data_IF_437741517953
#
_entry.id   IF_437741517953
#
_cell.length_a   1.000
_cell.length_b   1.000
_cell.length_c   1.000
_cell.angle_alpha   90.00
_cell.angle_beta   90.00
_cell.angle_gamma   90.00
#
_symmetry.space_group_name_H-M   'P 1'
#
loop_
_entity.id
_entity.type
_entity.pdbx_description
1 polymer ?
#
# COMPACT_ATOMS: atom_id res chain seq x y z
N UNK A 1 -40.70 -13.33 -0.18
CA UNK A 1 -40.56 -11.64 0.33
C UNK A 1 -38.90 -12.33 0.10
N UNK A 2 -38.22 -11.55 -0.79
CA UNK A 2 -36.62 -11.55 -0.54
C UNK A 2 -35.87 -11.19 0.90
N UNK A 3 -35.15 -12.38 1.14
CA UNK A 3 -34.72 -11.81 2.50
C UNK A 3 -32.87 -12.14 2.01
N UNK A 4 -32.21 -10.94 2.66
CA UNK A 4 -31.02 -10.82 2.58
C UNK A 4 -30.16 -10.85 3.78
N UNK A 5 -28.84 -11.58 3.83
CA UNK A 5 -28.17 -11.55 5.21
C UNK A 5 -27.05 -9.86 5.22
N UNK A 6 -27.47 -9.14 6.31
CA UNK A 6 -26.72 -7.78 6.54
C UNK A 6 -25.47 -8.02 7.04
N UNK A 7 -24.95 -9.55 7.63
CA UNK A 7 -23.64 -9.81 8.13
C UNK A 7 -22.65 -9.79 7.24
N UNK A 8 -21.24 -9.08 7.60
CA UNK A 8 -20.21 -9.07 7.24
C UNK A 8 -20.32 -8.69 5.74
N UNK A 9 -19.66 -9.90 5.20
CA UNK A 9 -19.03 -10.06 3.91
C UNK A 9 -20.35 -11.46 3.40
N UNK A 10 -21.19 -11.67 3.93
CA UNK A 10 -22.43 -12.99 4.32
C UNK A 10 -23.16 -12.70 2.89
N UNK A 11 -23.02 -13.19 1.87
CA UNK A 11 -23.76 -13.69 0.40
C UNK A 11 -25.32 -14.71 0.77
N UNK A 12 -25.93 -15.22 2.28
CA UNK A 12 -26.92 -15.95 2.09
C UNK A 12 -28.06 -14.91 1.87
N UNK A 13 -28.89 -15.80 0.65
CA UNK A 13 -30.18 -14.56 0.02
C UNK A 13 -30.66 -15.47 -0.20
N UNK A 14 -32.58 -15.71 0.10
CA UNK A 14 -33.52 -16.57 -0.18
C UNK A 14 -33.78 -16.99 -1.82
N UNK A 15 -33.17 -15.66 -2.90
CA UNK A 15 -33.25 -16.21 -4.54
C UNK A 15 -31.58 -16.80 -4.32
N UNK A 16 -31.60 -17.67 -3.89
CA UNK A 16 -30.06 -18.82 -4.37
C UNK A 16 -30.39 -19.40 -3.12
N UNK A 17 -31.13 -20.37 -3.34
CA UNK A 17 -31.28 -21.79 -2.21
C UNK A 17 -29.94 -22.25 -2.31
N UNK A 18 -28.93 -22.68 -2.88
CA UNK A 18 -27.80 -23.02 -3.13
C UNK A 18 -26.74 -22.97 -2.02
N UNK A 19 -27.28 -21.70 -1.73
CA UNK A 19 -26.27 -20.72 -0.45
C UNK A 19 -26.84 -20.81 0.81
N UNK A 20 -28.34 -21.43 1.12
CA UNK A 20 -28.85 -22.14 2.13
C UNK A 20 -29.12 -23.19 2.77
N UNK A 21 -28.09 -24.18 1.96
CA UNK A 21 -27.70 -25.47 2.29
C UNK A 21 -27.37 -25.69 4.09
N UNK A 22 -28.33 -26.57 4.73
CA UNK A 22 -27.80 -26.63 6.09
C UNK A 22 -29.19 -26.18 6.97
N UNK A 23 -30.41 -26.02 6.29
CA UNK A 23 -31.17 -24.88 6.89
C UNK A 23 -31.05 -23.50 7.65
N UNK A 24 -30.29 -22.75 6.60
CA UNK A 24 -30.24 -21.39 7.18
C UNK A 24 -31.47 -20.69 7.28
N UNK A 25 -31.37 -20.22 8.57
CA UNK A 25 -32.81 -19.27 8.59
C UNK A 25 -32.38 -17.90 9.08
N UNK A 26 -33.44 -16.41 8.46
CA UNK A 26 -33.22 -15.43 8.82
C UNK A 26 -33.81 -14.45 9.73
N UNK A 27 -33.07 -14.27 10.96
CA UNK A 27 -33.52 -14.12 11.69
C UNK A 27 -33.79 -11.96 11.60
N UNK A 28 -35.17 -11.49 12.63
CA UNK A 28 -35.17 -9.91 11.60
C UNK A 28 -34.10 -9.07 12.55
N UNK A 29 -33.62 -7.81 12.01
CA UNK A 29 -32.60 -6.99 12.66
C UNK A 29 -33.61 -5.95 13.94
N UNK A 30 -33.51 -5.80 14.83
CA UNK A 30 -33.94 -5.09 16.11
C UNK A 30 -34.30 -3.62 15.46
N UNK A 31 -35.49 -3.13 15.70
CA UNK A 31 -35.61 -2.32 15.07
C UNK A 31 -35.05 -0.98 16.02
N UNK A 32 -34.67 0.36 15.83
CA UNK A 32 -34.63 1.84 16.14
C UNK A 32 -35.51 1.96 16.65
N UNK A 33 -36.76 2.16 16.68
CA UNK A 33 -38.18 2.01 17.44
C UNK A 33 -38.60 1.38 18.49
N UNK A 34 -37.92 0.64 18.63
CA UNK A 34 -38.30 -0.84 19.39
C UNK A 34 -37.47 -1.09 20.27
N UNK A 35 -35.90 -1.35 20.36
CA UNK A 35 -35.06 -1.28 20.93
C UNK A 35 -33.44 -0.92 20.28
N UNK A 36 -33.53 0.34 20.79
CA UNK A 36 -31.78 1.00 19.76
C UNK A 36 -30.56 0.81 20.52
N UNK A 37 -30.72 0.34 21.44
CA UNK A 37 -29.78 -0.09 21.86
C UNK A 37 -28.89 -1.27 21.42
N UNK A 38 -29.98 -2.42 21.59
CA UNK A 38 -29.21 -4.11 20.53
C UNK A 38 -29.51 -3.60 19.23
N UNK A 39 -30.30 -2.24 18.53
CA UNK A 39 -30.01 -2.23 17.56
C UNK A 39 -28.34 -1.96 16.53
N UNK A 40 -27.90 -0.75 17.61
CA UNK A 40 -26.31 -0.33 17.82
C UNK A 40 -25.57 -1.30 18.18
N UNK A 41 -26.15 -2.14 18.65
CA UNK A 41 -25.28 -3.19 19.15
C UNK A 41 -25.45 -4.14 18.14
N UNK A 42 -25.45 -4.70 17.67
CA UNK A 42 -26.26 -5.31 16.11
C UNK A 42 -25.23 -4.76 14.78
N UNK A 43 -25.31 -3.44 14.90
CA UNK A 43 -24.90 -2.34 13.70
C UNK A 43 -23.17 -3.06 13.92
N UNK A 44 -22.60 -2.89 15.20
CA UNK A 44 -21.09 -3.41 15.56
C UNK A 44 -21.18 -4.72 15.43
N UNK A 45 -21.94 -5.44 15.90
CA UNK A 45 -21.11 -6.81 15.24
C UNK A 45 -21.20 -6.94 14.31
N UNK A 46 -21.94 -6.35 12.93
CA UNK A 46 -22.12 -7.04 12.07
C UNK A 46 -21.11 -6.60 10.95
N UNK A 47 -20.44 -5.46 11.37
CA UNK A 47 -19.39 -4.95 10.79
C UNK A 47 -19.14 -4.70 9.59
N UNK A 48 -20.23 -3.85 9.03
CA UNK A 48 -20.67 -3.67 7.82
C UNK A 48 -20.22 -2.09 7.79
N UNK A 49 -19.81 -1.31 6.93
CA UNK A 49 -19.67 0.16 6.56
C UNK A 49 -21.02 0.75 6.93
N UNK A 50 -20.36 2.00 8.23
CA UNK A 50 -21.80 3.17 7.93
C UNK A 50 -22.13 3.50 6.96
N UNK A 51 -21.48 3.96 5.51
CA UNK A 51 -22.86 4.02 4.71
C UNK A 51 -23.86 2.60 4.32
N UNK A 52 -23.47 1.58 4.59
CA UNK A 52 -24.00 0.23 4.07
C UNK A 52 -25.06 0.17 5.10
N UNK A 53 -24.84 -0.32 6.83
CA UNK A 53 -25.85 -0.31 7.72
C UNK A 53 -25.19 0.88 8.83
N UNK A 54 -26.53 1.51 8.75
CA UNK A 54 -26.82 2.62 9.88
C UNK A 54 -27.92 2.59 10.73
N UNK A 55 -28.35 3.24 11.59
CA UNK A 55 -29.89 3.59 12.17
C UNK A 55 -30.49 3.91 11.58
N UNK A 56 -30.35 4.89 10.48
CA UNK A 56 -31.28 5.32 9.30
C UNK A 56 -31.65 4.52 8.04
N UNK A 57 -31.00 3.45 8.25
CA UNK A 57 -31.55 2.60 6.75
C UNK A 57 -31.69 0.96 7.79
N UNK A 58 -32.10 0.62 8.21
CA UNK A 58 -32.56 0.09 9.05
C UNK A 58 -34.54 0.05 9.66
N UNK A 59 -34.56 -0.68 7.96
CA UNK A 59 -36.17 -1.02 8.21
C UNK A 59 -36.97 -2.26 8.15
N UNK A 60 -37.86 -2.38 7.76
CA UNK A 60 -38.63 -3.85 8.10
C UNK A 60 -37.35 -5.23 7.22
N UNK A 61 -37.33 -4.81 5.93
CA UNK A 61 -36.31 -6.18 5.49
C UNK A 61 -35.08 -6.38 5.97
N UNK A 62 -34.43 -5.84 7.08
CA UNK A 62 -33.24 -6.46 7.67
C UNK A 62 -33.10 -7.31 8.14
N UNK A 63 -32.01 -8.35 7.88
CA UNK A 63 -31.93 -9.47 8.92
C UNK A 63 -30.80 -9.88 8.75
N UNK A 64 -29.96 -10.91 9.81
CA UNK A 64 -28.91 -11.74 10.22
C UNK A 64 -29.63 -13.05 10.01
N UNK A 65 -28.39 -13.86 8.86
CA UNK A 65 -28.84 -15.32 9.08
C UNK A 65 -28.05 -16.23 10.19
N UNK A 66 -28.53 -17.37 10.39
CA UNK A 66 -28.27 -18.05 11.60
C UNK A 66 -26.70 -18.91 11.87
N UNK A 67 -26.06 -18.35 10.62
CA UNK A 67 -24.52 -18.56 10.56
C UNK A 67 -23.89 -17.81 11.59
N UNK A 68 -24.22 -16.70 12.01
CA UNK A 68 -23.97 -15.91 12.35
C UNK A 68 -24.00 -15.85 13.98
N UNK A 69 -24.68 -16.68 14.46
CA UNK A 69 -25.07 -16.87 15.79
C UNK A 69 -24.47 -18.18 16.32
N UNK A 70 -24.21 -18.38 17.90
CA UNK A 70 -23.96 -19.52 18.24
C UNK A 70 -24.08 -20.43 17.70
N UNK A 71 -23.66 -21.98 17.56
CA UNK A 71 -23.94 -22.96 17.51
C UNK A 71 -24.79 -23.06 16.05
N UNK A 72 -24.48 -22.04 14.72
CA UNK A 72 -25.14 -21.45 13.87
C UNK A 72 -27.02 -21.73 13.56
N UNK A 73 -27.46 -21.74 15.20
CA UNK A 73 -29.17 -21.95 15.12
C UNK A 73 -29.71 -20.64 15.29
N UNK A 74 -30.99 -20.44 15.56
CA UNK A 74 -31.60 -19.09 16.42
C UNK A 74 -31.26 -18.45 17.39
N UNK A 75 -31.00 -17.12 17.46
CA UNK A 75 -30.71 -17.16 18.80
C UNK A 75 -31.73 -17.11 19.84
N UNK A 76 -30.75 -18.00 21.30
CA UNK A 76 -31.36 -18.35 22.90
C UNK A 76 -31.30 -16.96 23.46
N UNK A 77 -31.72 -17.16 24.80
CA UNK A 77 -31.81 -16.31 25.83
C UNK A 77 -30.25 -15.74 26.13
N UNK A 78 -29.65 -16.92 26.52
CA UNK A 78 -28.01 -16.55 26.63
C UNK A 78 -27.13 -16.44 25.55
N UNK A 79 -27.69 -16.36 24.40
CA UNK A 79 -27.00 -15.79 23.00
C UNK A 79 -27.83 -15.27 22.45
N UNK A 80 -28.24 -13.89 22.22
CA UNK A 80 -29.30 -13.05 21.94
C UNK A 80 -28.79 -12.60 20.79
N UNK A 81 -27.40 -12.42 20.45
CA UNK A 81 -26.68 -11.52 19.80
C UNK A 81 -25.58 -11.92 18.40
N UNK A 82 -25.89 -11.62 17.22
CA UNK A 82 -24.37 -12.45 16.62
C UNK A 82 -23.67 -12.43 16.65
N UNK A 83 -22.29 -13.04 16.42
CA UNK A 83 -20.56 -13.03 16.58
C UNK A 83 -20.44 -12.38 16.04
N UNK A 84 -19.10 -11.47 16.54
CA UNK A 84 -18.79 -10.26 16.19
C UNK A 84 -17.97 -10.74 14.70
N UNK A 85 -18.68 -9.86 13.76
CA UNK A 85 -17.77 -10.18 12.45
C UNK A 85 -15.83 -9.96 12.14
N UNK A 86 -15.43 -9.12 13.19
CA UNK A 86 -14.23 -8.54 13.03
C UNK A 86 -13.30 -10.11 14.16
N UNK A 87 -14.04 -10.92 14.77
CA UNK A 87 -13.19 -11.98 15.71
C UNK A 87 -13.30 -13.43 15.21
N UNK A 88 -13.94 -13.38 14.17
CA UNK A 88 -14.04 -14.80 13.21
C UNK A 88 -13.09 -14.88 12.33
N UNK A 89 -12.47 -16.25 13.12
CA UNK A 89 -11.10 -17.01 12.22
C UNK A 89 -11.16 -17.42 10.97
N UNK A 90 -10.91 -16.95 10.11
CA UNK A 90 -10.58 -16.88 8.37
C UNK A 90 -10.05 -18.74 8.84
N UNK A 91 -11.32 -19.19 8.21
CA UNK A 91 -11.36 -20.79 7.46
C UNK A 91 -11.18 -20.55 5.91
N UNK A 92 -10.34 -21.00 5.03
CA UNK A 92 -10.56 -20.66 3.57
C UNK A 92 -11.39 -21.28 3.17
N UNK A 93 -12.31 -20.53 2.21
CA UNK A 93 -13.31 -20.68 1.20
C UNK A 93 -12.55 -20.49 0.01
N UNK A 94 -12.80 -21.57 -1.11
CA UNK A 94 -12.23 -21.66 -2.45
C UNK A 94 -13.21 -20.21 -3.55
N UNK A 95 -12.11 -19.95 -3.76
CA UNK A 95 -12.98 -18.82 -5.20
C UNK A 95 -14.11 -19.97 -5.84
N UNK A 96 -15.10 -18.76 -6.40
CA UNK A 96 -16.09 -19.53 -7.31
C UNK A 96 -15.65 -18.69 -8.26
N UNK A 97 -15.45 -19.40 -9.55
CA UNK A 97 -15.48 -18.35 -10.96
C UNK A 97 -15.98 -17.29 -10.98
N UNK A 98 -15.24 -16.10 -11.83
CA UNK A 98 -16.25 -14.79 -11.82
C UNK A 98 -17.25 -15.21 -12.49
N UNK A 99 -18.35 -14.04 -12.63
CA UNK A 99 -19.55 -14.05 -13.46
C UNK A 99 -18.83 -13.65 -14.84
N UNK A 100 -19.24 -14.05 -16.28
CA UNK A 100 -18.42 -13.51 -17.75
C UNK A 100 -19.29 -11.88 -17.71
N UNK A 101 -17.86 -11.47 -17.47
CA UNK A 101 -18.83 -9.62 -17.86
C UNK A 101 -18.81 -9.44 -19.20
N UNK A 102 -20.67 -8.48 -19.31
CA UNK A 102 -20.98 -8.29 -20.66
C UNK A 102 -20.01 -7.14 -21.15
N UNK A 103 -19.83 -7.20 -22.41
CA UNK A 103 -19.05 -6.55 -23.67
C UNK A 103 -19.21 -5.09 -23.23
N UNK A 104 -18.24 -4.05 -22.85
CA UNK A 104 -18.51 -2.70 -22.79
C UNK A 104 -17.43 -2.49 -24.13
N UNK A 105 -17.99 -2.07 -25.23
CA UNK A 105 -16.91 -1.62 -26.45
C UNK A 105 -16.35 -0.87 -26.62
N UNK A 106 -14.37 -0.77 -26.38
CA UNK A 106 -13.74 0.02 -26.68
C UNK A 106 -12.75 -0.07 -27.61
N UNK A 107 -12.60 1.05 -28.79
CA UNK A 107 -12.22 1.59 -29.86
C UNK A 107 -10.98 0.90 -30.44
N UNK A 108 -10.72 -0.16 -30.43
CA UNK A 108 -9.96 -1.21 -31.04
C UNK A 108 -10.93 -2.27 -31.80
N UNK A 109 -12.27 -2.16 -31.74
CA UNK A 109 -13.29 -2.90 -32.64
C UNK A 109 -13.15 -2.84 -34.20
N UNK A 110 -12.85 -1.49 -34.54
CA UNK A 110 -12.67 -0.98 -35.87
C UNK A 110 -11.87 -1.50 -36.73
N UNK A 111 -10.68 -2.44 -36.15
CA UNK A 111 -9.78 -2.47 -37.43
C UNK A 111 -9.37 -4.11 -37.41
N UNK A 112 -10.45 -4.77 -36.46
CA UNK A 112 -10.44 -6.48 -36.37
C UNK A 112 -11.32 -6.92 -37.81
N UNK A 113 -12.30 -5.30 -37.94
CA UNK A 113 -13.53 -5.92 -38.82
C UNK A 113 -13.24 -5.86 -40.06
N UNK A 114 -12.01 -5.52 -40.44
CA UNK A 114 -11.60 -5.43 -41.90
C UNK A 114 -10.82 -6.43 -42.23
N UNK A 115 -10.14 -7.26 -41.37
CA UNK A 115 -9.05 -8.57 -40.96
C UNK A 115 -10.06 -10.00 -41.45
N UNK A 116 -10.83 -9.67 -40.95
CA UNK A 116 -12.36 -10.88 -40.90
C UNK A 116 -13.00 -10.46 -42.44
N UNK A 117 -12.85 -10.08 -43.31
CA UNK A 117 -13.51 -9.91 -44.75
C UNK A 117 -12.67 -10.42 -45.54
N UNK A 118 -11.34 -10.83 -45.15
CA UNK A 118 -10.12 -11.20 -46.47
C UNK A 118 -9.56 -12.74 -46.30
N UNK A 119 -10.48 -13.48 -45.45
CA UNK A 119 -10.14 -14.81 -45.07
C UNK A 119 -11.21 -16.00 -45.28
N UNK A 120 -12.86 -15.39 -46.11
CA UNK A 120 -13.75 -15.94 -46.31
C UNK A 120 -13.84 -16.20 -48.12
N UNK A 121 -13.06 -16.24 -48.82
CA UNK A 121 -12.55 -16.77 -49.67
C UNK A 121 -11.75 -17.42 -50.35
N UNK A 122 -11.82 -18.49 -49.84
CA UNK A 122 -10.33 -19.78 -50.09
C UNK A 122 -11.21 -21.35 -49.82
N UNK A 123 -12.39 -21.68 -50.21
CA UNK A 123 -12.43 -23.00 -50.24
C UNK A 123 -14.29 -22.76 -51.07
N UNK A 124 -13.35 -23.33 -52.20
CA UNK A 124 -14.89 -24.32 -53.00
C UNK A 124 -13.73 -25.43 -53.88
N UNK A 125 -13.94 -26.77 -53.65
CA UNK A 125 -13.20 -27.56 -54.32
C UNK A 125 -14.62 -27.67 -55.09
N UNK A 126 -13.64 -27.61 -56.93
CA UNK A 126 -14.43 -28.11 -58.24
C UNK A 126 -14.04 -29.67 -57.90
N UNK A 127 -15.21 -30.68 -57.61
CA UNK A 127 -15.16 -31.87 -58.06
C UNK A 127 -15.27 -32.18 -59.84
N UNK A 128 -14.44 -32.53 -60.03
CA UNK A 128 -15.02 -33.37 -62.02
C UNK A 128 -15.61 -34.29 -61.59
N UNK A 129 -16.66 -33.76 -62.44
CA UNK A 129 -17.25 -34.98 -63.05
C UNK A 129 -17.73 -34.53 -64.67
N UNK A 130 -17.01 -35.46 -65.66
CA UNK A 130 -16.92 -35.86 -66.75
C UNK A 130 -18.87 -36.04 -66.97
N UNK A 131 -19.52 -35.37 -67.92
CA UNK A 131 -20.19 -36.28 -69.37
C UNK A 131 -20.88 -35.29 -70.26
N UNK A 132 -20.47 -35.71 -71.09
CA UNK A 132 -21.09 -35.09 -73.08
C UNK A 132 -22.64 -34.84 -72.57
N UNK A 133 -22.58 -33.46 -73.59
CA UNK A 133 -24.03 -33.73 -74.50
C UNK A 133 -23.06 -32.53 -76.00
N UNK A 134 -23.20 -32.70 -77.06
CA UNK A 134 -22.71 -31.98 -77.91
C UNK A 134 -24.38 -30.99 -78.50
N UNK A 135 -23.87 -29.66 -78.40
CA UNK A 135 -25.04 -29.08 -79.75
C UNK A 135 -24.00 -27.93 -80.13
N UNK A 136 -23.38 -28.29 -81.61
CA UNK A 136 -22.90 -26.91 -81.91
C UNK A 136 -23.94 -26.02 -82.89
N UNK A 137 -23.68 -25.00 -82.09
CA UNK A 137 -24.35 -23.50 -83.08
C UNK A 137 -22.93 -22.91 -83.82
N UNK A 138 -23.03 -23.43 -85.16
CA UNK A 138 -22.33 -22.59 -85.96
C UNK A 138 -22.51 -21.22 -86.06
N UNK A 139 -21.77 -20.13 -85.60
CA UNK A 139 -22.24 -19.16 -85.65
C UNK A 139 -20.22 -18.47 -86.22
N UNK A 140 -20.26 -18.16 -87.84
CA UNK A 140 -19.21 -18.16 -88.47
C UNK A 140 -18.38 -16.80 -87.69
N UNK A 141 -17.31 -17.19 -87.76
CA UNK A 141 -15.32 -16.51 -87.08
C UNK A 141 -14.91 -16.32 -87.94
N UNK A 142 -14.95 -14.52 -88.65
CA UNK A 142 -13.84 -14.97 -89.36
C UNK A 142 -12.61 -14.91 -89.54
N UNK A 143 -11.59 -15.71 -90.24
CA UNK A 143 -10.93 -16.24 -89.97
C UNK A 143 -9.66 -15.20 -89.08
N UNK A 144 -9.56 -14.16 -90.09
CA UNK A 144 -8.75 -12.97 -89.29
C UNK A 144 -8.89 -12.57 -87.93
N UNK A 145 -9.95 -12.97 -87.46
CA UNK A 145 -10.46 -12.88 -85.87
C UNK A 145 -10.04 -13.39 -85.14
N UNK A 146 -9.45 -14.61 -85.37
CA UNK A 146 -9.27 -16.17 -84.64
C UNK A 146 -8.00 -16.06 -83.98
N UNK A 147 -6.67 -15.64 -85.03
CA UNK A 147 -5.21 -15.73 -85.09
C UNK A 147 -4.93 -14.32 -83.98
N UNK A 148 -5.47 -13.52 -84.14
CA UNK A 148 -5.64 -12.18 -83.50
C UNK A 148 -5.60 -12.51 -81.83
N UNK A 149 -7.15 -13.13 -81.69
CA UNK A 149 -7.37 -13.41 -80.19
C UNK A 149 -6.76 -14.65 -79.94
N UNK A 150 -5.86 -16.01 -80.26
CA UNK A 150 -5.31 -16.15 -80.05
C UNK A 150 -4.15 -15.51 -79.31
N UNK A 151 -3.11 -14.82 -80.34
CA UNK A 151 -1.99 -13.77 -80.12
C UNK A 151 -2.52 -13.50 -78.85
N UNK A 152 -3.44 -13.01 -78.23
CA UNK A 152 -3.80 -12.05 -77.25
C UNK A 152 -4.18 -12.83 -76.02
N UNK A 153 -4.28 -13.99 -76.36
CA UNK A 153 -4.58 -14.59 -75.43
C UNK A 153 -2.98 -15.39 -74.64
N UNK A 154 -2.16 -15.20 -75.72
CA UNK A 154 -0.98 -15.88 -75.50
C UNK A 154 -0.26 -14.51 -74.10
N UNK A 155 -0.28 -13.88 -74.55
CA UNK A 155 0.22 -12.13 -74.34
C UNK A 155 -0.17 -12.17 -72.80
N UNK A 156 -1.63 -12.08 -72.39
CA UNK A 156 -2.80 -12.46 -71.45
C UNK A 156 -1.76 -13.23 -70.50
N UNK A 157 -1.34 -14.65 -71.01
CA UNK A 157 -1.32 -16.00 -70.53
C UNK A 157 0.00 -15.00 -69.37
N UNK A 158 0.78 -14.73 -70.42
CA UNK A 158 1.94 -13.83 -70.20
C UNK A 158 2.04 -12.70 -68.73
N UNK A 159 1.48 -12.18 -69.18
CA UNK A 159 1.47 -10.84 -68.28
C UNK A 159 0.65 -11.56 -66.96
N UNK A 160 -0.24 -12.44 -66.86
CA UNK A 160 -0.63 -13.53 -65.53
C UNK A 160 0.47 -14.40 -64.91
N UNK A 161 1.25 -14.75 -65.83
CA UNK A 161 1.87 -15.50 -65.03
C UNK A 161 3.43 -14.49 -64.35
N UNK A 162 3.43 -13.22 -65.13
CA UNK A 162 4.49 -12.10 -64.47
C UNK A 162 3.89 -11.90 -63.49
N UNK A 163 2.80 -11.15 -63.10
CA UNK A 163 1.72 -11.10 -62.01
C UNK A 163 2.13 -11.62 -60.82
N UNK A 164 1.70 -13.30 -61.14
CA UNK A 164 1.63 -13.80 -60.16
C UNK A 164 3.25 -13.85 -59.19
N UNK A 165 4.03 -14.15 -60.36
CA UNK A 165 5.53 -13.79 -59.61
C UNK A 165 6.15 -12.88 -59.26
N UNK A 166 5.13 -11.69 -59.13
CA UNK A 166 5.59 -10.28 -58.72
C UNK A 166 4.87 -10.67 -57.35
N UNK A 167 3.44 -11.20 -57.28
CA UNK A 167 2.75 -10.98 -56.09
C UNK A 167 3.52 -12.32 -55.31
N UNK A 168 3.68 -12.83 -55.65
CA UNK A 168 4.77 -13.98 -54.64
C UNK A 168 5.52 -13.51 -54.03
N UNK A 169 6.65 -12.53 -54.72
CA UNK A 169 7.51 -11.67 -54.20
C UNK A 169 7.27 -11.02 -52.79
N UNK A 170 6.57 -9.96 -53.41
CA UNK A 170 5.77 -9.13 -52.59
C UNK A 170 5.22 -9.52 -51.34
N UNK A 171 4.18 -11.42 -51.33
CA UNK A 171 4.29 -11.60 -50.22
C UNK A 171 5.38 -12.50 -49.50
N UNK A 172 6.75 -12.76 -50.02
CA UNK A 172 7.77 -13.31 -49.36
C UNK A 172 8.38 -11.68 -48.95
N UNK A 173 8.59 -10.81 -48.77
CA UNK A 173 8.82 -9.47 -48.65
C UNK A 173 8.13 -9.12 -47.46
N UNK A 174 6.38 -9.08 -46.89
CA UNK A 174 5.57 -9.00 -46.20
C UNK A 174 5.73 -9.48 -45.00
N UNK A 175 5.75 -11.02 -45.04
CA UNK A 175 6.43 -11.87 -44.38
C UNK A 175 7.60 -11.78 -43.73
N UNK A 176 8.79 -11.33 -44.28
CA UNK A 176 9.92 -11.14 -43.93
C UNK A 176 9.71 -9.87 -43.19
N UNK A 177 9.32 -8.87 -43.40
CA UNK A 177 9.11 -7.47 -42.62
C UNK A 177 8.21 -7.72 -41.46
N UNK A 178 7.10 -8.52 -41.81
CA UNK A 178 6.18 -9.19 -40.60
C UNK A 178 7.05 -9.46 -39.24
N UNK A 179 7.69 -10.63 -39.82
CA UNK A 179 9.03 -11.36 -38.86
C UNK A 179 10.42 -10.33 -37.94
N UNK A 180 10.79 -9.32 -38.60
CA UNK A 180 11.47 -8.08 -38.27
C UNK A 180 10.49 -7.44 -37.63
N UNK A 181 9.38 -6.83 -37.97
CA UNK A 181 8.40 -5.90 -37.10
C UNK A 181 8.40 -6.85 -35.63
N UNK A 182 8.18 -8.15 -35.47
CA UNK A 182 7.52 -8.66 -34.49
C UNK A 182 9.13 -8.56 -33.19
N UNK A 183 10.71 -9.16 -34.02
CA UNK A 183 11.54 -9.47 -33.47
C UNK A 183 12.02 -7.79 -32.70
N UNK A 184 11.77 -6.66 -33.48
CA UNK A 184 11.70 -5.09 -33.05
C UNK A 184 10.97 -4.58 -31.95
N UNK A 185 9.46 -5.35 -32.29
CA UNK A 185 8.70 -5.26 -31.06
C UNK A 185 9.09 -5.81 -29.57
N UNK A 186 9.98 -7.12 -29.77
CA UNK A 186 10.27 -7.76 -28.66
C UNK A 186 11.32 -7.22 -28.29
N UNK A 187 12.30 -6.72 -29.18
CA UNK A 187 13.83 -6.02 -28.48
C UNK A 187 13.54 -4.18 -27.80
N UNK A 188 12.33 -3.52 -28.34
CA UNK A 188 12.03 -2.50 -27.62
C UNK A 188 11.39 -2.75 -26.16
N UNK A 189 10.13 -3.96 -26.22
CA UNK A 189 9.91 -4.47 -24.92
C UNK A 189 11.19 -4.81 -23.68
N UNK A 190 12.17 -5.68 -24.37
CA UNK A 190 13.03 -6.21 -23.69
C UNK A 190 14.07 -4.87 -22.85
N UNK A 191 14.30 -3.68 -23.93
CA UNK A 191 15.23 -2.82 -23.52
C UNK A 191 14.31 -1.68 -22.78
N UNK A 192 12.59 -1.69 -22.90
CA UNK A 192 11.54 -0.82 -21.90
C UNK A 192 12.53 -1.50 -20.69
N UNK A 193 11.48 -2.74 -20.77
CA UNK A 193 11.56 -3.30 -19.34
C UNK A 193 12.76 -2.97 -18.73
N UNK A 194 14.35 -3.10 -18.75
CA UNK A 194 15.50 -2.61 -18.39
C UNK A 194 15.98 -1.40 -18.21
N UNK A 195 15.10 -0.27 -18.66
CA UNK A 195 15.12 0.81 -18.36
C UNK A 195 14.27 1.68 -17.54
N UNK A 196 13.01 0.68 -16.89
CA UNK A 196 12.03 1.02 -16.25
C UNK A 196 12.40 1.50 -14.59
N UNK A 197 12.05 2.72 -13.90
CA UNK A 197 12.42 2.67 -12.26
C UNK A 197 11.81 2.04 -11.55
N UNK A 198 12.10 0.93 -11.78
CA UNK A 198 11.44 -0.25 -10.63
C UNK A 198 12.24 -1.23 -10.01
N UNK A 199 11.62 -1.85 -8.13
CA UNK A 199 12.88 -2.50 -7.80
C UNK A 199 13.48 -3.48 -8.72
N UNK A 200 12.99 -4.38 -9.28
CA UNK A 200 13.28 -5.22 -9.47
C UNK A 200 14.52 -5.06 -10.71
N UNK A 201 14.59 -3.83 -11.00
CA UNK A 201 16.10 -2.77 -11.78
C UNK A 201 17.16 -2.89 -11.10
N UNK A 202 16.91 -1.75 -9.62
CA UNK A 202 16.87 -1.13 -8.70
C UNK A 202 17.86 -2.30 -8.23
N UNK A 203 17.36 -3.19 -7.47
CA UNK A 203 17.56 -3.77 -6.46
C UNK A 203 19.06 -5.00 -6.51
N UNK A 204 19.48 -5.27 -7.59
CA UNK A 204 20.86 -5.69 -8.11
C UNK A 204 21.58 -4.45 -8.02
N UNK A 205 21.79 -3.65 -8.21
CA UNK A 205 23.01 -2.74 -8.00
C UNK A 205 23.00 -2.22 -6.89
N UNK A 206 23.81 -2.60 -6.00
CA UNK A 206 24.61 -2.41 -4.68
C UNK A 206 24.10 -1.03 -4.06
N UNK A 207 24.76 0.26 -5.68
CA UNK A 207 25.32 1.40 -5.23
C UNK A 207 23.79 2.35 -5.59
N UNK A 208 23.07 1.61 -6.09
CA UNK A 208 21.44 2.36 -6.63
C UNK A 208 20.81 2.20 -5.23
N UNK A 209 20.31 0.60 -4.91
CA UNK A 209 19.48 0.58 -3.68
C UNK A 209 20.14 1.45 -2.96
N UNK A 210 21.11 1.45 -2.15
CA UNK A 210 22.04 1.98 -1.33
C UNK A 210 21.29 3.48 -1.24
N UNK A 211 21.52 4.42 -2.88
CA UNK A 211 21.14 5.61 -2.76
C UNK A 211 20.25 5.74 -2.34
N UNK A 212 19.26 5.23 -3.15
CA UNK A 212 17.67 5.17 -3.19
C UNK A 212 16.99 5.05 -1.78
N UNK A 213 17.41 4.29 -1.17
CA UNK A 213 16.44 3.65 -0.05
C UNK A 213 17.33 3.61 1.22
N UNK A 214 18.86 4.12 1.03
CA UNK A 214 19.62 4.18 2.24
C UNK A 214 19.66 2.41 2.88
N UNK A 215 19.40 1.54 2.58
CA UNK A 215 19.45 0.11 2.98
C UNK A 215 20.19 -0.44 1.72
N UNK A 216 20.93 -1.64 2.26
CA UNK A 216 21.07 -2.81 1.70
C UNK A 216 20.18 -3.75 0.94
N UNK A 217 20.38 -4.08 -0.09
CA UNK A 217 19.18 -5.11 -0.86
C UNK A 217 18.70 -5.82 0.24
N UNK A 218 19.43 -6.81 1.08
CA UNK A 218 18.63 -7.96 2.24
C UNK A 218 18.40 -6.77 3.26
N UNK A 219 18.44 -5.69 3.84
CA UNK A 219 17.47 -4.83 4.53
C UNK A 219 16.29 -4.84 3.75
N UNK A 220 16.44 -3.97 2.71
CA UNK A 220 15.22 -4.08 1.97
C UNK A 220 13.89 -4.68 1.89
N UNK A 221 14.47 -6.01 1.40
CA UNK A 221 13.60 -7.32 1.72
C UNK A 221 13.70 -7.65 2.90
N UNK A 222 14.15 -7.64 3.78
CA UNK A 222 13.99 -7.89 5.15
C UNK A 222 12.81 -6.97 5.87
N UNK A 223 12.47 -5.80 5.04
CA UNK A 223 11.42 -4.44 5.17
C UNK A 223 10.39 -5.19 4.99
N UNK A 224 10.36 -5.69 3.71
CA UNK A 224 9.33 -6.13 2.85
C UNK A 224 8.78 -7.06 2.91
N UNK A 225 9.27 -8.27 3.89
CA UNK A 225 8.72 -9.55 3.95
C UNK A 225 8.44 -9.26 5.39
N UNK A 226 8.87 -8.11 6.02
CA UNK A 226 8.06 -7.60 7.68
C UNK A 226 6.64 -6.99 7.75
N UNK A 227 6.83 -6.22 6.90
CA UNK A 227 5.58 -5.27 5.63
C UNK A 227 4.57 -6.21 5.52
N UNK A 228 4.88 -7.05 4.28
CA UNK A 228 3.94 -7.88 3.62
C UNK A 228 4.40 -9.08 3.89
N UNK A 229 4.39 -10.30 4.89
CA UNK A 229 4.35 -11.57 5.21
C UNK A 229 4.05 -12.52 4.06
N UNK A 230 2.86 -12.08 3.84
CA UNK A 230 2.30 -12.85 2.66
C UNK A 230 2.17 -12.73 1.40
N UNK A 231 2.01 -13.66 -0.01
CA UNK A 231 2.55 -13.45 -1.22
C UNK A 231 0.89 -12.43 -1.57
N UNK A 232 -0.07 -13.22 -1.10
CA UNK A 232 -1.35 -13.10 -1.62
C UNK A 232 -1.93 -11.95 -0.58
N UNK A 233 -1.54 -11.26 0.52
CA UNK A 233 -2.10 -10.24 1.50
C UNK A 233 -2.14 -8.51 0.45
N UNK A 234 -3.12 -8.73 0.35
CA UNK A 234 -3.24 -7.04 0.41
C UNK A 234 -3.39 -6.45 1.50
N UNK A 235 -2.52 -6.03 2.19
CA UNK A 235 -3.10 -5.16 3.63
C UNK A 235 -3.23 -3.85 3.11
N UNK A 236 -3.01 -3.26 2.09
CA UNK A 236 -3.38 -1.49 2.08
C UNK A 236 -4.58 -1.47 1.48
N UNK A 237 -5.59 -0.62 1.86
CA UNK A 237 -6.36 -0.22 1.28
C UNK A 237 -5.94 1.24 0.82
N UNK A 238 -6.26 1.80 -0.42
CA UNK A 238 -6.10 2.97 -1.00
C UNK A 238 -7.45 3.47 -1.21
N UNK A 239 -7.38 4.58 -0.85
CA UNK A 239 -8.33 5.75 -0.59
C UNK A 239 -8.93 6.03 -2.28
N UNK A 240 -8.35 5.72 -3.10
CA UNK A 240 -8.31 5.94 -4.37
C UNK A 240 -8.40 4.60 -5.21
N UNK A 241 -9.44 4.24 -6.26
CA UNK A 241 -9.27 3.11 -7.55
C UNK A 241 -8.41 3.53 -8.46
N UNK A 242 -7.64 4.01 -8.55
CA UNK A 242 -6.67 4.72 -9.43
C UNK A 242 -5.98 3.49 -10.49
N UNK A 243 -6.02 3.28 -11.63
CA UNK A 243 -5.43 1.98 -12.23
C UNK A 243 -3.98 1.35 -12.23
N UNK A 244 -3.44 2.00 -11.89
CA UNK A 244 -2.06 2.39 -12.01
C UNK A 244 -1.28 1.42 -10.97
N UNK A 245 -1.85 1.81 -9.39
CA UNK A 245 -1.92 1.62 -8.41
C UNK A 245 -2.08 -0.20 -8.49
N UNK A 246 -2.83 -0.61 -9.15
CA UNK A 246 -3.19 -2.18 -9.40
C UNK A 246 -2.24 -3.07 -10.25
N UNK A 247 -1.69 -2.09 -11.33
CA UNK A 247 -0.68 -2.62 -12.00
C UNK A 247 1.04 -2.67 -11.55
N UNK A 248 1.29 -2.13 -10.26
CA UNK A 248 2.29 -1.82 -9.91
C UNK A 248 2.45 -2.78 -8.92
N UNK A 249 3.68 -3.60 -8.02
CA UNK A 249 3.91 -4.18 -6.90
C UNK A 249 4.03 -3.69 -5.97
N UNK A 250 3.42 -4.52 -4.48
CA UNK A 250 3.67 -3.63 -3.81
C UNK A 250 5.38 -3.81 -3.01
N UNK A 251 6.28 -4.07 -3.72
CA UNK A 251 7.31 -4.04 -3.25
C UNK A 251 7.94 -2.75 -4.00
N UNK A 252 7.09 -2.32 -5.33
CA UNK A 252 7.51 -0.96 -5.94
C UNK A 252 6.78 -0.11 -5.45
N UNK A 253 5.68 -0.16 -4.76
CA UNK A 253 5.36 0.92 -3.64
C UNK A 253 5.74 1.21 -2.80
N UNK A 254 6.37 0.23 -1.82
CA UNK A 254 7.19 0.17 -1.05
C UNK A 254 8.46 0.52 -1.18
N UNK A 255 9.28 0.70 -2.50
CA UNK A 255 10.13 1.35 -2.89
C UNK A 255 9.95 2.74 -3.03
N UNK A 256 9.13 3.15 -4.08
CA UNK A 256 8.53 4.57 -4.02
C UNK A 256 8.70 5.64 -2.52
N UNK A 257 8.02 4.41 -1.86
CA UNK A 257 8.15 5.16 -0.18
C UNK A 257 9.10 5.43 0.27
N UNK A 258 9.81 4.42 0.13
CA UNK A 258 11.44 4.54 0.87
C UNK A 258 12.42 5.95 0.24
N UNK A 259 11.76 6.10 -1.11
CA UNK A 259 13.01 7.07 -2.20
C UNK A 259 12.66 8.34 -2.23
N UNK A 260 11.09 8.30 -1.41
CA UNK A 260 10.25 9.55 -1.16
C UNK A 260 11.14 10.21 0.48
N UNK A 261 11.01 8.96 1.77
CA UNK A 261 11.67 9.50 2.59
C UNK A 261 13.21 9.79 3.02
N UNK A 262 14.07 9.49 2.38
CA UNK A 262 15.50 8.93 1.57
C UNK A 262 15.78 10.91 1.16
N UNK A 263 15.30 10.57 0.14
CA UNK A 263 15.61 11.67 -1.65
C UNK A 263 14.67 12.87 -1.07
N UNK A 264 13.50 13.38 -0.12
CA UNK A 264 12.32 14.26 -0.44
C UNK A 264 12.35 14.52 -2.09
N UNK A 265 11.92 13.34 -2.42
CA UNK A 265 11.93 13.84 -4.14
C UNK A 265 10.20 14.38 -3.99
N UNK A 266 9.54 15.40 -4.87
CA UNK A 266 8.41 15.80 -4.82
C UNK A 266 7.67 14.76 -5.91
N UNK A 267 6.90 14.69 -5.44
CA UNK A 267 5.70 13.76 -5.72
C UNK A 267 5.63 13.75 -7.55
N UNK A 268 5.89 14.69 -8.02
CA UNK A 268 6.04 14.83 -9.85
C UNK A 268 7.31 14.51 -10.15
N UNK A 269 8.50 14.53 -9.79
CA UNK A 269 9.46 13.74 -9.74
C UNK A 269 9.39 11.95 -9.93
N UNK A 270 8.60 11.84 -8.61
CA UNK A 270 8.44 10.36 -8.16
C UNK A 270 7.46 9.50 -9.49
N UNK A 271 5.92 10.69 -9.73
CA UNK A 271 5.39 10.54 -10.71
C UNK A 271 6.03 9.98 -12.07
N UNK A 272 6.88 10.70 -12.69
CA UNK A 272 7.41 10.95 -13.78
C UNK A 272 8.61 9.45 -13.70
N UNK A 273 8.94 9.34 -12.67
CA UNK A 273 9.81 8.11 -12.50
C UNK A 273 9.48 6.70 -12.63
N UNK A 274 8.44 6.32 -11.46
CA UNK A 274 7.68 5.53 -12.00
C UNK A 274 6.33 5.19 -12.66
N UNK A 275 6.23 6.04 -13.95
CA UNK A 275 5.23 6.23 -14.79
C UNK A 275 3.99 6.37 -14.37
N UNK A 276 3.65 6.84 -13.36
CA UNK A 276 2.25 7.07 -12.87
C UNK A 276 2.29 9.00 -12.64
N UNK A 277 0.49 8.83 -12.60
CA UNK A 277 0.29 10.87 -11.93
C UNK A 277 0.76 10.85 -10.35
N UNK A 278 1.03 12.27 -10.74
CA UNK A 278 1.55 12.84 -8.83
C UNK A 278 0.42 12.16 -7.73
N UNK A 279 -0.88 12.45 -8.31
CA UNK A 279 -1.70 11.90 -7.37
C UNK A 279 -1.70 10.19 -6.99
N UNK A 280 -1.23 9.35 -7.84
CA UNK A 280 -0.70 8.04 -7.65
C UNK A 280 0.28 8.05 -6.58
N UNK A 281 1.17 8.77 -7.02
CA UNK A 281 2.53 8.21 -6.08
C UNK A 281 2.25 9.26 -4.37
N UNK A 282 1.28 10.43 -4.51
CA UNK A 282 0.81 10.91 -3.31
C UNK A 282 0.05 9.67 -2.52
N UNK A 283 -1.00 8.72 -3.30
CA UNK A 283 -2.01 8.09 -2.64
C UNK A 283 -1.06 6.71 -1.95
N UNK A 284 0.14 6.65 -2.98
CA UNK A 284 1.07 5.27 -2.39
C UNK A 284 1.52 5.56 -1.27
N UNK A 285 1.94 6.75 -1.36
CA UNK A 285 3.19 7.19 -0.26
C UNK A 285 1.73 7.51 1.39
N UNK A 286 0.82 8.03 1.39
CA UNK A 286 0.49 8.35 2.30
C UNK A 286 -0.40 7.06 2.79
N UNK A 287 -0.79 5.96 2.14
CA UNK A 287 -1.30 4.97 2.34
C UNK A 287 -0.34 3.72 2.88
N UNK A 288 0.53 3.69 2.75
CA UNK A 288 2.20 2.95 2.95
C UNK A 288 3.07 3.37 4.34
N UNK A 289 2.86 5.51 4.72
CA UNK A 289 3.11 6.00 5.56
C UNK A 289 2.27 5.52 7.00
N UNK A 290 1.09 5.34 6.57
CA UNK A 290 0.18 4.72 7.77
C UNK A 290 0.02 3.26 8.41
N UNK A 291 0.61 2.60 7.05
CA UNK A 291 0.95 1.15 7.39
C UNK A 291 1.92 0.72 7.94
N UNK A 292 3.37 1.82 7.73
CA UNK A 292 4.29 1.64 8.25
C UNK A 292 4.29 2.04 9.62
N UNK A 293 3.45 3.34 9.74
CA UNK A 293 3.40 3.80 11.23
C UNK A 293 2.88 2.49 12.44
N UNK A 294 1.94 1.86 12.06
CA UNK A 294 0.95 0.66 12.20
C UNK A 294 1.87 -0.49 12.70
N UNK A 295 2.44 -0.98 11.71
CA UNK A 295 3.09 -2.15 11.50
C UNK A 295 4.58 -1.92 12.57
N UNK A 296 5.36 -1.06 12.09
CA UNK A 296 6.43 -0.67 13.27
C UNK A 296 6.41 -0.69 14.51
N UNK A 297 5.12 0.24 14.57
CA UNK A 297 4.22 0.18 16.11
C UNK A 297 4.66 -1.32 16.95
N UNK A 298 4.50 -2.04 16.18
CA UNK A 298 4.05 -3.69 16.42
C UNK A 298 5.71 -4.42 17.37
N UNK A 299 6.72 -2.90 16.63
CA UNK A 299 8.15 -3.84 17.43
C UNK A 299 8.55 -3.56 18.54
N UNK A 300 8.67 -3.94 19.51
CA UNK A 300 9.19 -3.75 20.90
C UNK A 300 10.54 -3.38 20.68
N UNK A 301 11.28 -1.89 19.99
CA UNK A 301 12.10 -0.69 19.83
C UNK A 301 13.07 -0.82 21.30
N UNK A 302 12.61 -1.97 22.91
CA UNK A 302 13.03 -1.39 24.35
C UNK A 302 13.46 -2.29 24.32
N UNK A 303 14.81 -2.77 24.90
CA UNK A 303 15.91 -3.57 25.13
C UNK A 303 15.70 -3.52 26.59
N UNK A 304 16.35 -5.15 27.19
CA UNK A 304 16.13 -4.95 28.69
C UNK A 304 17.12 -3.97 28.60
N UNK A 305 16.94 -3.51 30.40
CA UNK A 305 18.07 -2.59 31.23
C UNK A 305 19.62 -3.35 31.17
N UNK A 306 19.64 -4.51 31.15
CA UNK A 306 20.41 -5.43 31.55
C UNK A 306 21.81 -5.55 30.20
N UNK A 307 20.80 -5.68 29.01
CA UNK A 307 21.78 -5.47 27.34
C UNK A 307 22.18 -3.87 27.29
N UNK A 308 21.20 -2.96 27.93
CA UNK A 308 21.39 -1.59 27.92
C UNK A 308 23.03 -1.68 28.57
N UNK A 309 23.04 -1.62 29.97
CA UNK A 309 23.88 -1.88 30.68
C UNK A 309 25.57 -2.10 30.51
N UNK A 310 24.66 -3.07 29.90
CA UNK A 310 25.89 -4.07 29.50
C UNK A 310 26.86 -3.59 28.13
N UNK A 311 25.95 -3.10 27.36
CA UNK A 311 26.49 -2.19 26.20
C UNK A 311 26.42 -0.54 25.88
N UNK A 312 26.32 -0.69 27.32
CA UNK A 312 26.61 1.03 27.59
C UNK A 312 28.35 1.71 27.17
N UNK A 313 28.14 2.47 26.78
CA UNK A 313 29.96 3.09 26.39
C UNK A 313 30.82 3.10 27.93
N UNK A 314 31.77 2.51 27.84
CA UNK A 314 32.39 2.75 29.41
C UNK A 314 32.59 4.35 30.14
N UNK A 315 33.02 4.90 28.99
CA UNK A 315 33.11 6.55 29.52
C UNK A 315 31.32 7.32 30.36
N UNK A 316 30.57 6.60 29.39
CA UNK A 316 29.48 7.31 29.45
C UNK A 316 28.69 6.20 31.25
N UNK A 317 29.30 5.21 31.13
CA UNK A 317 28.93 4.04 32.22
C UNK A 317 29.58 4.50 33.59
N UNK A 318 30.51 5.01 33.41
CA UNK A 318 31.54 5.68 34.53
C UNK A 318 30.76 6.86 35.08
N UNK A 319 29.99 8.00 34.20
CA UNK A 319 29.82 9.19 34.58
C UNK A 319 28.44 9.36 35.52
N UNK A 320 27.29 7.89 34.55
CA UNK A 320 26.17 7.67 34.29
C UNK A 320 25.87 6.41 34.32
N UNK A 321 25.99 5.84 35.39
CA UNK A 321 25.87 4.19 35.57
C UNK A 321 24.62 3.75 35.55
N UNK A 322 23.14 4.59 36.16
CA UNK A 322 22.04 4.07 36.20
C UNK A 322 21.39 4.84 34.98
N UNK A 323 21.69 5.70 33.93
CA UNK A 323 21.22 6.46 32.63
C UNK A 323 20.36 5.01 31.42
N UNK A 324 19.19 5.21 31.54
CA UNK A 324 18.88 3.89 30.48
C UNK A 324 18.47 4.74 29.15
N UNK A 325 18.04 5.91 29.32
CA UNK A 325 17.40 7.14 28.48
C UNK A 325 17.91 8.02 28.72
N UNK A 326 17.95 9.16 27.52
CA UNK A 326 18.66 10.47 27.29
C UNK A 326 17.40 10.74 26.60
N UNK A 327 16.51 11.87 26.99
CA UNK A 327 15.46 12.34 26.14
C UNK A 327 16.04 13.69 25.89
N UNK A 328 15.14 14.36 24.74
CA UNK A 328 15.26 15.97 24.24
C UNK A 328 13.55 15.64 23.37
N UNK A 329 13.67 16.99 23.56
CA UNK A 329 12.06 17.78 22.07
C UNK A 329 13.02 18.33 21.26
N UNK A 330 12.57 17.56 19.94
CA UNK A 330 12.96 17.88 19.09
C UNK A 330 12.31 18.34 17.77
N UNK A 331 12.87 20.19 17.75
CA UNK A 331 12.01 20.58 17.03
C UNK A 331 12.00 20.74 15.38
N UNK A 332 10.64 20.78 14.65
CA UNK A 332 11.27 20.70 13.14
C UNK A 332 10.43 21.70 12.61
N UNK A 333 10.97 22.99 11.67
CA UNK A 333 10.34 23.87 11.38
C UNK A 333 9.25 23.44 9.89
N UNK A 334 8.32 23.62 10.04
CA UNK A 334 6.98 23.56 9.01
C UNK A 334 6.74 25.09 8.42
N UNK A 335 5.60 24.89 6.80
CA UNK A 335 5.25 25.83 6.72
C UNK A 335 4.84 26.42 7.17
N UNK A 336 4.47 28.05 6.94
CA UNK A 336 3.70 28.65 8.34
C UNK A 336 2.27 28.17 7.67
N UNK A 337 1.51 28.15 8.74
CA UNK A 337 0.12 28.00 8.33
C UNK A 337 -0.67 29.06 8.01
N UNK A 338 -1.49 28.79 7.73
CA UNK A 338 -2.81 29.75 6.71
C UNK A 338 -3.48 30.79 7.89
N UNK A 339 -3.87 30.01 8.83
CA UNK A 339 -4.79 30.58 9.89
C UNK A 339 -3.85 31.02 10.97
N UNK A 340 -4.47 31.63 11.33
CA UNK A 340 -3.62 32.75 12.81
C UNK A 340 -3.07 32.07 13.76
N UNK A 341 -4.51 31.32 14.02
CA UNK A 341 -4.73 30.52 15.51
C UNK A 341 -3.77 29.45 15.40
N UNK A 342 -3.70 28.57 14.36
CA UNK A 342 -2.57 27.99 14.06
C UNK A 342 -1.45 27.65 14.11
N UNK A 343 -1.01 29.05 13.27
CA UNK A 343 0.36 29.99 13.29
C UNK A 343 0.87 30.33 14.82
N UNK A 344 -0.39 30.93 15.76
CA UNK A 344 0.18 30.92 17.08
C UNK A 344 0.59 29.79 17.60
N UNK A 345 -0.09 28.64 17.17
CA UNK A 345 0.21 27.44 18.15
C UNK A 345 0.94 27.23 17.98
N UNK A 346 1.51 27.26 16.98
CA UNK A 346 2.97 26.06 16.02
C UNK A 346 4.25 26.91 16.18
N UNK A 347 3.66 28.40 16.55
CA UNK A 347 4.78 29.42 16.66
C UNK A 347 5.83 28.78 18.00
N UNK A 348 6.79 28.52 17.92
CA UNK A 348 8.28 28.61 18.64
C UNK A 348 9.00 29.43 18.76
N UNK A 349 8.83 30.42 20.14
CA UNK A 349 10.04 31.44 20.67
C UNK A 349 11.44 31.00 20.04
N UNK A 350 11.64 29.68 20.51
CA UNK A 350 13.32 29.59 20.73
C UNK A 350 13.82 29.18 19.26
N UNK A 351 13.06 29.12 17.97
CA UNK A 351 13.48 28.97 16.53
C UNK A 351 12.79 30.09 15.76
N UNK A 352 11.93 31.22 16.34
CA UNK A 352 11.47 32.23 15.97
C UNK A 352 10.35 31.67 14.66
N UNK A 353 10.13 30.40 14.48
CA UNK A 353 9.53 29.85 13.63
C UNK A 353 8.29 29.22 13.66
N UNK A 354 7.29 28.87 12.89
CA UNK A 354 6.34 27.86 13.06
C UNK A 354 7.14 26.26 13.40
N UNK A 355 6.96 25.54 14.56
CA UNK A 355 7.25 24.36 14.57
C UNK A 355 6.88 23.17 14.51
N UNK A 356 7.14 22.12 14.52
CA UNK A 356 6.45 21.26 15.56
C UNK A 356 7.47 20.79 16.58
N UNK A 357 7.14 19.64 17.21
CA UNK A 357 8.16 19.45 18.28
C UNK A 357 8.27 17.70 18.67
N UNK A 358 8.65 17.23 18.38
CA UNK A 358 8.67 15.42 19.21
C UNK A 358 9.10 15.02 20.47
N UNK A 359 9.19 14.25 21.36
CA UNK A 359 9.52 13.90 22.00
C UNK A 359 10.58 12.54 21.40
N UNK A 360 11.78 12.75 21.56
CA UNK A 360 12.19 11.86 21.21
C UNK A 360 13.11 11.01 22.58
N UNK A 361 13.22 9.44 22.76
CA UNK A 361 14.33 9.35 23.70
C UNK A 361 15.58 8.04 22.95
N UNK A 362 16.51 8.38 23.33
CA UNK A 362 18.06 7.78 22.92
C UNK A 362 18.10 6.91 24.09
N UNK A 363 18.87 5.67 23.70
CA UNK A 363 19.66 4.62 24.66
C UNK A 363 21.02 5.19 24.88
N UNK A 364 22.21 5.00 26.01
CA UNK A 364 23.36 5.43 25.87
C UNK A 364 24.45 5.35 24.88
N UNK A 365 23.74 4.55 23.78
CA UNK A 365 24.63 3.82 22.40
C UNK A 365 24.09 4.86 21.02
N UNK A 366 22.98 6.19 21.35
CA UNK A 366 22.30 6.99 20.18
C UNK A 366 21.39 6.18 19.76
N UNK A 367 20.90 4.63 20.28
CA UNK A 367 19.81 4.16 19.40
C UNK A 367 18.31 4.75 20.16
N UNK A 368 17.69 4.77 18.66
CA UNK A 368 16.15 5.84 19.33
C UNK A 368 15.45 4.49 20.11
N UNK A 369 14.69 4.85 20.96
CA UNK A 369 13.73 3.63 22.17
C UNK A 369 12.54 4.12 22.15
N UNK A 370 12.29 5.86 21.90
CA UNK A 370 11.05 6.09 21.94
C UNK A 370 10.88 7.30 20.93
N UNK A 371 10.00 7.62 20.05
CA UNK A 371 9.36 8.78 19.64
C UNK A 371 7.90 9.22 19.93
N UNK A 372 7.89 10.27 20.37
CA UNK A 372 6.34 10.22 20.15
C UNK A 372 5.53 11.44 18.90
N UNK A 373 4.48 11.22 19.11
CA UNK A 373 3.63 11.94 18.30
C UNK A 373 3.68 13.36 18.51
N UNK A 374 3.42 14.25 16.93
CA UNK A 374 3.99 15.74 16.94
C UNK A 374 3.25 16.22 17.59
N UNK A 375 3.38 17.12 17.90
CA UNK A 375 3.45 18.56 19.54
C UNK A 375 3.71 19.69 18.89
N UNK A 376 2.77 20.81 18.97
CA UNK A 376 2.67 21.99 18.40
C UNK A 376 4.37 22.84 19.21
N UNK A 377 4.85 23.96 18.45
CA UNK A 377 5.73 24.56 18.77
C UNK A 377 6.06 25.52 20.01
N UNK A 378 4.52 25.94 20.05
CA UNK A 378 4.19 26.48 21.74
C UNK A 378 4.59 25.35 22.94
N UNK A 379 4.22 24.33 22.95
CA UNK A 379 4.23 23.27 23.97
C UNK A 379 5.63 23.28 24.65
N UNK A 380 5.38 23.34 25.94
CA UNK A 380 6.80 23.47 26.58
C UNK A 380 6.99 21.37 26.83
N UNK A 381 8.26 21.55 26.87
CA UNK A 381 9.05 19.98 26.68
C UNK A 381 8.47 19.32 27.91
N UNK A 382 8.00 19.44 29.27
CA UNK A 382 7.61 18.65 30.46
C UNK A 382 5.94 18.50 30.09
N UNK A 383 5.37 19.47 29.25
CA UNK A 383 3.79 18.73 28.90
C UNK A 383 3.50 18.17 28.07
N UNK A 384 4.59 18.14 26.77
CA UNK A 384 4.80 17.19 25.75
C UNK A 384 5.44 15.90 26.51
N UNK A 385 5.84 15.95 27.67
CA UNK A 385 6.54 14.55 28.15
C UNK A 385 5.01 13.94 28.91
N UNK A 386 4.56 14.36 29.48
CA UNK A 386 3.33 14.10 30.03
C UNK A 386 1.72 13.56 28.95
N UNK A 387 2.00 14.69 28.00
CA UNK A 387 1.22 13.92 26.40
C UNK A 387 1.47 13.08 25.43
N UNK A 388 3.09 12.56 25.50
CA UNK A 388 3.28 11.84 24.38
C UNK A 388 3.39 10.87 25.03
N UNK A 389 2.76 9.76 25.96
CA UNK A 389 2.59 8.53 26.74
C UNK A 389 4.19 7.49 27.05
N UNK A 390 5.35 9.09 26.94
CA UNK A 390 6.28 8.19 27.53
C UNK A 390 6.05 7.93 29.13
N UNK A 391 5.41 8.36 29.57
CA UNK A 391 5.48 8.53 31.49
C UNK A 391 4.46 6.88 31.82
N UNK A 392 3.44 6.61 31.06
CA UNK A 392 2.62 5.63 31.21
C UNK A 392 3.63 4.49 30.88
N UNK A 393 4.40 4.86 29.57
CA UNK A 393 5.29 3.39 28.84
C UNK A 393 6.39 3.10 29.94
N UNK A 394 7.15 4.29 30.49
CA UNK A 394 8.15 3.79 31.42
C UNK A 394 7.30 3.14 32.43
N UNK A 395 6.12 3.60 33.37
CA UNK A 395 5.72 2.56 34.04
C UNK A 395 5.25 1.27 33.69
N UNK A 396 4.70 0.60 32.78
CA UNK A 396 4.81 -0.31 32.22
C UNK A 396 5.85 -1.04 31.83
N UNK A 397 7.24 -0.36 31.41
CA UNK A 397 8.50 -1.37 31.26
C UNK A 397 9.08 -1.63 32.54
N UNK A 398 8.46 -0.53 33.86
CA UNK A 398 8.44 -1.39 35.56
C UNK A 398 7.72 -2.45 36.05
N UNK A 399 6.37 -2.40 35.44
CA UNK A 399 5.85 -3.66 35.66
C UNK A 399 6.12 -4.89 34.93
N UNK A 400 6.61 -4.90 33.87
CA UNK A 400 7.09 -6.09 32.99
C UNK A 400 8.77 -6.32 33.03
N UNK A 401 9.35 -5.90 34.26
CA UNK A 401 10.38 -5.88 34.98
C UNK A 401 11.63 -5.39 34.08
N UNK A 402 11.47 -4.74 32.89
CA UNK A 402 12.71 -4.29 32.27
C UNK A 402 13.02 -2.57 32.50
N UNK A 403 12.40 -2.02 33.45
CA UNK A 403 13.48 -1.03 34.00
C UNK A 403 12.74 -1.52 35.44
N UNK A 404 13.62 -0.64 36.46
CA UNK A 404 14.46 -0.92 37.81
C UNK A 404 13.76 0.35 38.82
N UNK A 405 13.37 0.31 39.88
CA UNK A 405 13.28 1.67 40.57
C UNK A 405 14.72 1.74 40.84
N UNK A 406 15.26 3.10 40.47
CA UNK A 406 16.65 3.99 40.50
C UNK A 406 17.41 4.19 39.40
N UNK A 407 17.01 3.12 38.47
CA UNK A 407 17.22 3.43 36.66
C UNK A 407 16.77 4.97 36.31
N UNK A 408 17.85 5.60 35.81
CA UNK A 408 18.01 7.14 35.88
C UNK A 408 17.76 7.29 34.29
N UNK A 409 16.60 8.82 33.84
CA UNK A 409 16.19 9.50 32.67
C UNK A 409 17.31 10.23 32.60
N UNK A 410 17.95 10.68 31.75
CA UNK A 410 18.79 12.09 31.51
C UNK A 410 18.12 13.10 30.62
N UNK A 411 18.07 14.46 30.47
CA UNK A 411 18.28 15.45 29.99
C UNK A 411 18.31 16.73 29.82
N UNK A 412 17.82 17.32 29.00
CA UNK A 412 18.73 18.82 29.10
C UNK A 412 17.85 19.63 30.23
N UNK A 413 18.94 20.60 30.60
CA UNK A 413 18.57 21.29 32.24
C UNK A 413 17.54 22.10 32.36
N UNK A 414 16.69 22.29 30.85
CA UNK A 414 15.33 23.46 30.97
C UNK A 414 14.33 21.81 30.88
N UNK A 415 14.81 20.61 30.83
CA UNK A 415 13.97 19.74 31.07
C UNK A 415 13.21 19.41 32.76
N UNK A 416 12.09 20.18 32.98
CA UNK A 416 11.72 19.89 34.27
C UNK A 416 10.79 18.97 34.32
N UNK A 417 11.53 17.47 34.77
CA UNK A 417 10.41 16.63 34.77
C UNK A 417 10.37 15.84 36.13
N UNK A 418 11.00 16.38 36.70
CA UNK A 418 11.75 15.45 37.97
C UNK A 418 10.47 14.85 39.00
N UNK A 419 9.41 15.93 39.42
CA UNK A 419 8.06 15.32 39.72
C UNK A 419 7.53 13.86 39.18
N UNK A 420 7.54 14.04 38.14
CA UNK A 420 7.11 12.99 36.70
C UNK A 420 7.87 11.67 36.93
N UNK A 421 8.88 11.67 36.73
CA UNK A 421 10.33 10.31 37.06
C UNK A 421 10.03 10.13 38.50
N UNK A 422 10.40 10.88 39.42
CA UNK A 422 10.72 10.25 41.11
C UNK A 422 9.09 9.38 41.28
N UNK A 423 7.80 9.95 40.70
CA UNK A 423 6.62 9.23 41.10
C UNK A 423 6.70 8.11 40.77
N UNK A 424 7.64 7.40 39.29
CA UNK A 424 7.87 6.08 39.23
C UNK A 424 8.98 5.46 39.62
N UNK A 425 9.50 6.19 40.66
CA UNK A 425 11.05 5.83 41.43
C UNK A 425 11.97 5.84 40.69
N UNK A 426 12.19 6.55 39.62
CA UNK A 426 13.41 6.75 38.49
C UNK A 426 14.20 7.69 39.21
N UNK A 427 15.07 8.21 38.81
CA UNK A 427 15.65 8.99 38.67
C UNK A 427 15.85 10.07 37.36
N UNK A 428 15.86 11.39 38.01
CA UNK A 428 16.45 12.40 36.97
C UNK A 428 17.76 13.03 37.15
N UNK A 429 18.66 12.80 35.61
CA UNK A 429 20.00 13.24 35.48
C UNK A 429 19.98 14.56 34.69
N UNK A 430 19.82 15.56 35.11
CA UNK A 430 19.92 17.06 34.45
C UNK A 430 20.99 17.60 34.91
N UNK A 431 21.62 18.45 33.87
CA UNK A 431 22.68 19.62 34.38
C UNK A 431 22.40 20.21 36.08
N UNK A 432 23.02 20.53 36.89
CA UNK A 432 22.30 21.77 37.82
C UNK A 432 22.25 22.91 37.57
N UNK A 433 21.12 23.42 38.26
CA UNK A 433 20.75 24.85 38.10
C UNK A 433 21.88 26.10 38.45
N UNK A 434 22.34 27.35 37.90
CA UNK A 434 22.90 28.13 38.36
C UNK A 434 22.08 28.68 39.35
N UNK A 435 22.41 29.20 40.83
CA UNK A 435 21.71 29.76 41.68
C UNK A 435 22.15 31.81 41.13
N UNK A 436 20.71 32.21 40.88
CA UNK A 436 21.20 33.49 40.70
C UNK A 436 22.23 34.29 41.73
N UNK A 437 23.04 34.21 41.35
CA UNK A 437 24.41 35.35 42.10
C UNK A 437 24.91 34.67 42.79
N UNK A 438 25.47 33.31 42.84
CA UNK A 438 26.43 32.43 43.23
C UNK A 438 26.73 31.49 41.80
N UNK A 439 28.54 31.51 41.60
CA UNK A 439 29.24 30.91 41.03
C UNK A 439 28.86 29.00 41.11
N UNK A 440 28.87 28.68 40.05
CA UNK A 440 28.64 27.08 39.98
C UNK A 440 30.03 26.92 40.73
N UNK A 441 29.71 25.31 41.57
CA UNK A 441 30.52 24.61 42.09
C UNK A 441 31.73 24.01 40.75
N UNK A 442 32.87 24.01 41.51
CA UNK A 442 34.02 23.13 40.27
C UNK A 442 33.34 21.66 39.92
N UNK A 443 32.54 20.77 40.90
CA UNK A 443 31.91 20.14 40.84
C UNK A 443 30.52 20.00 39.83
N UNK A 444 29.97 21.20 40.12
CA UNK A 444 28.36 21.12 39.06
C UNK A 444 29.24 21.39 37.64
N UNK A 445 30.38 22.49 37.99
CA UNK A 445 31.04 22.98 36.39
C UNK A 445 31.19 21.42 36.19
N UNK A 446 31.85 20.67 36.33
CA UNK A 446 32.31 19.65 35.61
C UNK A 446 31.07 18.30 35.36
N UNK A 447 30.40 18.03 35.76
CA UNK A 447 29.10 17.82 35.99
C UNK A 447 28.44 18.01 34.30
N UNK A 448 28.08 19.35 34.86
CA UNK A 448 27.00 20.05 33.32
C UNK A 448 27.78 19.99 31.77
N UNK A 449 29.72 19.97 32.45
CA UNK A 449 29.90 19.69 31.21
C UNK A 449 30.28 18.44 30.46
N UNK A 450 30.07 17.33 30.86
CA UNK A 450 29.93 16.07 31.11
C UNK A 450 28.00 16.23 29.97
N UNK A 451 27.43 16.23 30.96
CA UNK A 451 26.18 15.65 30.29
C UNK A 451 25.81 16.86 29.16
N UNK A 452 26.31 18.31 28.94
CA UNK A 452 26.13 18.98 27.98
C UNK A 452 26.83 18.12 26.46
N UNK A 453 27.98 17.36 26.76
CA UNK A 453 28.70 16.56 25.72
C UNK A 453 27.47 15.71 25.37
N UNK A 454 26.92 14.95 25.94
CA UNK A 454 25.87 14.06 25.68
C UNK A 454 24.44 14.51 24.79
N UNK A 455 24.13 15.62 25.46
CA UNK A 455 22.16 16.01 25.03
C UNK A 455 22.41 16.76 23.30
N UNK A 456 24.02 16.90 23.18
CA UNK A 456 23.64 17.45 21.55
C UNK A 456 24.73 16.98 20.41
N UNK A 457 25.08 15.53 20.99
CA UNK A 457 25.31 14.71 20.04
C UNK A 457 23.74 14.07 18.96
#
# INVERSE_FOLDING_TARGET
MVKRCCYGTCNSDTRYPDRLEGGVQFVPFPKPKTNLEKCLQWIKLCGRPHSQLNVANIGAGRYVCTKHFVNKTWPTPEYPDPLPANEVIASPKSARPLPSKRRKISHNEALSSQEQYYEETDQTELQTTKDSESQTVSRWIDPTGHETLVSENEILKKQIAEQSTVQTEMERKIKDQKQENLHLSQKIHQLDSKKQFNVANIKEDKKLILYYTGYSKETFEAIFKFLVPYVDSQPLTYTEKLHAINEMTLEDHLFLTICKLRNNLDFQDIGCRFVISQQCASVIFNSWINYMFLRFGELCIWPHRDVLFENMPSKFKKDFPTTFAIVDCTEMKIQKPSSLKAQSQTYSDYKSSNTLKALVAVDPRGSVIFSSMLFSGAMSDREIFIQSKFKEMLQKLIEIGYLTTGDGVMGDKGFNIESEVESLGLRLNIPPFAQSGKQMSQHDALYTKKSQCIVYM
#
